data_IF_328737715740
#
_entry.id   IF_328737715740
#
_cell.length_a   1.000
_cell.length_b   1.000
_cell.length_c   1.000
_cell.angle_alpha   90.00
_cell.angle_beta   90.00
_cell.angle_gamma   90.00
#
_symmetry.space_group_name_H-M   'P 1'
#
loop_
_entity.id
_entity.type
_entity.pdbx_description
1 polymer ?
#
# COMPACT_ATOMS: atom_id res chain seq x y z
N UNK A 1 3.37 -38.16 12.53
CA UNK A 1 4.70 -37.91 12.87
C UNK A 1 5.37 -36.55 13.06
N UNK A 2 5.72 -36.12 14.05
CA UNK A 2 5.87 -34.70 13.95
C UNK A 2 8.01 -34.60 13.60
N UNK A 3 8.08 -34.66 12.43
CA UNK A 3 9.69 -34.02 11.74
C UNK A 3 10.00 -32.33 12.33
N UNK A 4 11.32 -32.62 12.92
CA UNK A 4 11.81 -31.29 13.42
C UNK A 4 13.24 -30.80 12.52
N UNK A 5 13.52 -29.98 11.82
CA UNK A 5 14.59 -29.67 11.17
C UNK A 5 15.44 -28.40 11.71
N UNK A 6 16.29 -28.51 12.25
CA UNK A 6 17.16 -27.32 13.21
C UNK A 6 18.53 -26.67 12.21
N UNK A 7 18.78 -25.54 11.84
CA UNK A 7 19.75 -25.17 11.36
C UNK A 7 20.22 -24.05 12.11
N UNK A 8 21.53 -24.19 12.84
CA UNK A 8 21.75 -23.41 14.02
C UNK A 8 21.04 -22.96 15.25
N UNK A 9 20.94 -22.40 16.15
CA UNK A 9 20.44 -21.98 17.20
C UNK A 9 18.66 -21.31 16.63
N UNK A 10 18.88 -20.60 15.42
CA UNK A 10 17.69 -19.61 14.75
C UNK A 10 16.70 -20.46 14.07
N UNK A 11 16.99 -20.92 13.56
CA UNK A 11 16.18 -21.68 12.65
C UNK A 11 15.45 -22.82 12.74
N UNK A 12 14.04 -23.12 12.92
CA UNK A 12 13.59 -24.68 12.91
C UNK A 12 12.47 -24.24 12.03
N UNK A 13 12.28 -25.89 11.68
CA UNK A 13 11.10 -26.22 10.84
C UNK A 13 10.32 -27.72 11.22
N UNK A 14 8.86 -27.43 11.73
CA UNK A 14 8.12 -28.18 12.34
C UNK A 14 7.50 -28.77 10.71
N UNK A 15 7.07 -29.97 10.42
CA UNK A 15 5.87 -30.48 10.47
C UNK A 15 5.51 -32.12 9.90
N UNK A 16 4.71 -32.74 9.78
CA UNK A 16 4.16 -33.76 9.31
C UNK A 16 5.01 -34.63 8.86
N UNK A 17 5.45 -34.50 7.22
CA UNK A 17 6.80 -34.89 6.65
C UNK A 17 7.61 -34.51 5.63
N UNK A 18 8.50 -34.54 5.49
CA UNK A 18 10.13 -33.69 4.97
C UNK A 18 10.41 -34.61 4.18
N UNK A 19 10.53 -34.37 2.67
CA UNK A 19 11.20 -35.00 1.71
C UNK A 19 12.74 -33.96 1.19
N UNK A 20 13.70 -34.43 1.47
CA UNK A 20 15.28 -33.32 1.11
C UNK A 20 15.37 -34.59 0.18
N UNK A 21 16.12 -33.39 -0.91
CA UNK A 21 17.07 -33.81 -1.85
C UNK A 21 18.58 -33.57 -2.05
N UNK A 22 19.26 -34.42 -1.81
CA UNK A 22 20.33 -34.14 -1.33
C UNK A 22 21.02 -33.55 -2.50
N UNK A 23 21.02 -33.93 -3.71
CA UNK A 23 21.41 -33.60 -4.93
C UNK A 23 21.05 -31.75 -5.50
N UNK A 24 19.97 -31.96 -5.37
CA UNK A 24 19.39 -30.55 -5.68
C UNK A 24 19.53 -29.54 -4.42
N UNK A 25 19.49 -29.93 -3.12
CA UNK A 25 19.74 -29.52 -1.71
C UNK A 25 18.28 -28.73 -1.87
N UNK A 26 17.26 -29.27 -2.20
CA UNK A 26 15.72 -28.76 -1.98
C UNK A 26 14.72 -29.68 -0.73
N UNK A 27 14.29 -28.91 -0.60
CA UNK A 27 13.73 -29.28 0.44
C UNK A 27 11.72 -29.27 0.30
N UNK A 28 10.65 -30.42 0.56
CA UNK A 28 9.45 -30.19 0.84
C UNK A 28 8.80 -30.66 1.70
N UNK A 29 8.20 -30.09 3.04
CA UNK A 29 7.43 -30.26 3.73
C UNK A 29 6.18 -29.77 3.71
N UNK A 30 5.59 -30.94 4.01
CA UNK A 30 4.10 -31.29 4.52
C UNK A 30 3.37 -31.06 5.74
N UNK A 31 2.09 -30.89 5.83
CA UNK A 31 1.61 -30.86 7.09
C UNK A 31 1.65 -29.96 8.09
N UNK A 32 1.18 -28.80 8.45
CA UNK A 32 0.91 -28.65 9.45
C UNK A 32 2.53 -27.84 9.64
N UNK A 33 2.96 -27.21 8.48
CA UNK A 33 4.22 -26.71 8.47
C UNK A 33 4.44 -25.62 9.20
N UNK A 34 5.28 -24.97 9.74
CA UNK A 34 6.03 -24.23 10.63
C UNK A 34 7.15 -23.97 10.81
N UNK A 35 7.62 -22.77 9.88
CA UNK A 35 9.01 -22.35 9.86
C UNK A 35 9.24 -20.80 11.08
N UNK A 36 9.95 -21.05 11.73
CA UNK A 36 10.67 -19.69 12.66
C UNK A 36 11.72 -19.79 12.31
N UNK A 37 12.49 -18.70 12.66
CA UNK A 37 13.44 -17.66 12.98
C UNK A 37 13.18 -16.90 13.59
N UNK A 38 14.63 -15.68 13.98
CA UNK A 38 14.45 -14.47 14.54
C UNK A 38 13.65 -13.51 14.82
N UNK A 39 12.88 -13.31 13.23
CA UNK A 39 12.78 -12.90 13.05
C UNK A 39 10.86 -12.38 12.39
N UNK A 40 10.66 -13.96 12.33
CA UNK A 40 9.22 -14.42 12.22
C UNK A 40 8.99 -16.37 11.82
N UNK A 41 7.86 -16.40 12.24
CA UNK A 41 7.33 -17.51 11.78
C UNK A 41 6.36 -17.39 10.95
N UNK A 42 6.36 -18.42 9.68
CA UNK A 42 5.81 -18.67 8.59
C UNK A 42 4.86 -19.96 8.96
N UNK A 43 3.77 -20.05 8.94
CA UNK A 43 3.01 -21.36 8.36
C UNK A 43 2.37 -21.67 7.47
N UNK A 44 2.14 -22.70 6.87
CA UNK A 44 1.13 -22.87 5.51
C UNK A 44 1.20 -24.82 5.99
N UNK A 45 0.28 -25.04 4.63
CA UNK A 45 0.19 -26.65 4.46
C UNK A 45 1.02 -27.31 3.48
N UNK A 46 2.05 -26.72 2.76
CA UNK A 46 3.53 -26.83 1.96
C UNK A 46 4.10 -26.27 2.35
N UNK A 47 5.22 -26.27 2.01
CA UNK A 47 6.49 -25.49 1.73
C UNK A 47 7.33 -25.83 1.40
N UNK A 48 8.21 -24.94 0.48
CA UNK A 48 9.51 -25.33 -0.39
C UNK A 48 10.59 -24.57 -0.20
N UNK A 49 11.89 -25.69 0.22
CA UNK A 49 12.99 -24.36 0.40
C UNK A 49 14.08 -24.63 -0.28
N UNK A 50 14.78 -23.99 -1.28
CA UNK A 50 15.78 -24.03 -1.85
C UNK A 50 17.25 -23.66 -1.36
N UNK A 51 17.71 -24.04 -0.89
CA UNK A 51 19.24 -23.78 0.20
C UNK A 51 20.23 -23.48 -1.08
N UNK A 52 20.33 -23.58 -2.23
CA UNK A 52 20.82 -22.89 -3.19
C UNK A 52 20.40 -21.54 -3.33
N UNK A 53 19.64 -21.24 -3.58
CA UNK A 53 18.91 -19.89 -3.82
C UNK A 53 18.59 -19.11 -2.00
N UNK A 54 18.75 -19.48 -1.29
CA UNK A 54 18.35 -19.29 -0.09
C UNK A 54 16.68 -18.30 0.32
N UNK A 55 16.13 -19.63 -0.35
CA UNK A 55 14.13 -18.97 -1.05
C UNK A 55 13.10 -19.92 -0.43
N UNK A 56 12.08 -19.16 0.18
CA UNK A 56 11.20 -20.12 1.01
C UNK A 56 9.99 -19.91 0.01
N UNK A 57 9.49 -21.01 -0.35
CA UNK A 57 8.14 -20.51 -0.75
C UNK A 57 6.83 -21.14 -0.74
N UNK A 58 6.00 -20.93 -0.83
CA UNK A 58 4.55 -21.43 -0.73
C UNK A 58 3.50 -21.02 -1.76
N UNK A 59 2.36 -22.16 -2.02
CA UNK A 59 1.61 -22.25 -2.58
C UNK A 59 -0.05 -22.02 -2.67
N UNK A 60 -0.31 -22.76 -1.46
CA UNK A 60 -1.31 -22.65 -0.80
C UNK A 60 -1.50 -22.21 0.87
N UNK A 61 -1.86 -20.96 0.76
CA UNK A 61 -2.05 -19.83 1.61
C UNK A 61 -1.14 -20.19 2.70
N UNK A 62 -0.55 -19.34 2.54
CA UNK A 62 0.69 -18.75 4.01
C UNK A 62 0.55 -17.47 4.78
N UNK A 63 0.94 -17.41 5.98
CA UNK A 63 0.56 -16.78 6.81
C UNK A 63 2.01 -16.35 7.95
N UNK A 64 2.39 -15.69 7.25
CA UNK A 64 3.07 -15.03 8.44
C UNK A 64 3.37 -14.00 9.55
N UNK A 65 3.79 -14.18 10.67
CA UNK A 65 3.85 -13.18 11.56
C UNK A 65 4.85 -13.03 12.09
N UNK A 66 5.51 -11.76 12.11
CA UNK A 66 6.63 -10.88 12.74
C UNK A 66 5.92 -10.24 13.97
N UNK A 67 7.31 -9.23 14.59
CA UNK A 67 7.05 -8.34 15.67
C UNK A 67 5.39 -7.56 15.68
N UNK A 68 5.05 -7.29 14.55
CA UNK A 68 3.96 -5.95 14.96
C UNK A 68 3.04 -6.51 13.65
N UNK A 69 3.00 -7.37 12.96
CA UNK A 69 2.28 -7.47 11.53
C UNK A 69 2.09 -9.02 11.40
N UNK A 70 0.86 -9.04 10.82
CA UNK A 70 0.09 -10.73 10.23
C UNK A 70 0.29 -10.16 8.60
N UNK A 71 1.11 -11.08 8.00
CA UNK A 71 0.81 -11.29 6.47
C UNK A 71 0.12 -12.67 6.28
N UNK A 72 -0.99 -12.71 5.34
CA UNK A 72 -1.48 -13.86 4.38
C UNK A 72 -1.51 -13.53 3.05
N UNK A 73 -1.30 -14.58 2.54
CA UNK A 73 -1.91 -14.38 0.83
C UNK A 73 -1.94 -16.20 0.53
N UNK A 74 -2.10 -16.31 -0.59
CA UNK A 74 -2.31 -17.55 -1.27
C UNK A 74 -1.13 -18.53 -1.83
N UNK A 75 -0.13 -17.05 -2.27
CA UNK A 75 1.15 -17.31 -2.89
C UNK A 75 2.18 -16.37 -1.97
N UNK A 76 3.54 -17.14 -1.71
CA UNK A 76 4.56 -16.10 -1.25
C UNK A 76 5.92 -17.04 -1.34
N UNK A 77 6.38 -15.82 -1.72
CA UNK A 77 8.20 -16.52 -1.65
C UNK A 77 8.98 -15.17 -0.80
N UNK A 78 9.94 -15.95 -0.15
CA UNK A 78 10.95 -15.40 0.75
C UNK A 78 12.43 -15.54 0.19
N UNK A 79 12.85 -13.99 0.63
CA UNK A 79 14.30 -14.20 -0.41
C UNK A 79 15.01 -13.78 1.28
N UNK A 80 15.98 -15.11 1.55
CA UNK A 80 16.56 -14.62 2.94
C UNK A 80 17.52 -13.94 3.07
N UNK A 81 18.43 -13.81 1.94
CA UNK A 81 19.25 -12.90 1.94
C UNK A 81 19.00 -11.43 1.64
N UNK A 82 17.88 -11.23 0.82
CA UNK A 82 17.52 -9.80 0.60
C UNK A 82 16.46 -9.40 1.48
N UNK A 83 15.99 -10.22 2.90
CA UNK A 83 14.93 -10.09 3.31
C UNK A 83 13.77 -9.46 2.67
N UNK A 84 13.42 -9.76 1.57
CA UNK A 84 12.54 -9.56 0.61
C UNK A 84 10.85 -10.92 0.64
N UNK A 85 9.97 -9.85 0.24
CA UNK A 85 8.96 -11.04 0.07
C UNK A 85 7.91 -10.65 -1.10
N UNK A 86 7.74 -11.40 -1.90
CA UNK A 86 6.77 -11.25 -2.83
C UNK A 86 5.93 -11.94 -2.82
N UNK A 87 4.63 -11.74 -2.77
CA UNK A 87 3.14 -12.30 -2.52
C UNK A 87 2.23 -11.88 -3.81
N UNK A 88 1.82 -13.46 -3.87
CA UNK A 88 0.58 -12.98 -4.85
C UNK A 88 -0.81 -13.38 -4.39
N UNK A 89 -1.72 -13.26 -5.22
CA UNK A 89 -3.47 -13.54 -4.73
C UNK A 89 -3.88 -13.23 -3.02
N UNK A 90 -4.73 -12.36 -2.79
CA UNK A 90 -5.50 -12.44 -1.41
C UNK A 90 -4.46 -11.99 -0.44
N UNK A 91 -2.94 -10.81 -0.83
CA UNK A 91 -2.44 -10.54 -0.09
C UNK A 91 -2.95 -9.74 1.24
N UNK A 92 -2.63 -9.60 2.11
CA UNK A 92 -3.10 -9.08 3.39
C UNK A 92 -2.14 -8.85 4.35
N UNK A 93 -2.03 -7.89 4.59
CA UNK A 93 -1.11 -7.24 5.41
C UNK A 93 -1.78 -6.21 6.97
N UNK A 94 -1.81 -6.52 8.27
CA UNK A 94 -2.12 -6.07 9.55
C UNK A 94 -1.13 -6.03 10.33
N UNK A 95 -1.19 -4.86 10.50
CA UNK A 95 -0.29 -4.03 11.46
C UNK A 95 -1.06 -3.05 11.96
N UNK A 96 -0.66 -2.42 13.37
CA UNK A 96 -1.43 -1.83 14.17
C UNK A 96 -1.92 -0.28 13.48
N UNK A 97 -0.82 0.26 13.16
CA UNK A 97 -0.91 1.30 12.09
C UNK A 97 -1.58 1.63 10.87
N UNK A 98 -1.66 0.17 10.33
CA UNK A 98 -2.13 0.38 8.76
C UNK A 98 -2.45 -1.27 8.11
N UNK A 99 -3.33 -1.32 7.29
CA UNK A 99 -3.73 -2.72 6.75
C UNK A 99 -4.11 -2.29 4.91
N UNK A 100 -2.93 -3.29 4.60
CA UNK A 100 -2.91 -3.47 3.37
C UNK A 100 -3.67 -4.79 2.94
N UNK A 101 -3.98 -4.51 1.27
CA UNK A 101 -4.34 -5.35 0.75
C UNK A 101 -4.14 -5.09 -0.61
N UNK A 102 -3.82 -6.25 -1.33
CA UNK A 102 -3.04 -6.23 -2.77
C UNK A 102 -3.29 -8.10 -3.32
N UNK A 103 -3.37 -7.90 -4.59
CA UNK A 103 -3.31 -9.11 -5.46
C UNK A 103 -1.82 -9.00 -5.71
N UNK A 104 -1.10 -8.30 -5.81
CA UNK A 104 0.18 -8.58 -5.96
C UNK A 104 1.48 -7.50 -5.25
N UNK A 105 1.99 -7.71 -4.80
CA UNK A 105 3.49 -7.21 -3.91
C UNK A 105 4.71 -7.40 -3.42
N UNK A 106 5.67 -6.65 -3.73
CA UNK A 106 6.91 -7.01 -3.02
C UNK A 106 6.73 -6.39 -1.50
N UNK A 107 7.53 -6.81 -0.60
CA UNK A 107 7.53 -6.24 0.98
C UNK A 107 9.00 -6.36 1.71
N UNK A 108 9.74 -5.70 1.46
CA UNK A 108 10.97 -5.31 2.40
C UNK A 108 11.26 -4.93 3.74
N UNK A 109 11.88 -5.93 4.39
CA UNK A 109 11.45 -5.61 5.76
C UNK A 109 12.53 -4.77 6.74
N UNK A 110 13.69 -4.94 6.01
CA UNK A 110 14.58 -4.23 6.13
C UNK A 110 14.56 -2.36 6.22
N UNK A 111 13.79 -1.98 5.53
CA UNK A 111 13.55 -0.84 4.66
C UNK A 111 12.17 -0.43 4.97
N UNK A 112 10.95 -1.33 5.04
CA UNK A 112 9.97 -1.34 5.47
C UNK A 112 8.75 -0.91 4.27
N UNK A 113 9.22 -0.98 2.74
CA UNK A 113 9.07 -0.29 1.75
C UNK A 113 8.23 -1.73 1.00
N UNK A 114 6.60 -1.25 0.47
CA UNK A 114 5.91 -2.12 0.08
C UNK A 114 5.61 -1.47 -1.52
N UNK A 115 6.12 -2.44 -2.52
CA UNK A 115 5.56 -2.18 -3.99
C UNK A 115 4.43 -2.80 -3.93
N UNK A 116 3.46 -2.02 -5.17
CA UNK A 116 2.65 -2.59 -5.59
C UNK A 116 2.45 -2.48 -7.07
N UNK A 117 2.12 -3.66 -7.53
CA UNK A 117 2.12 -4.19 -9.31
C UNK A 117 0.46 -4.51 -9.75
N UNK A 118 -0.22 -4.85 -8.49
CA UNK A 118 -1.57 -4.73 -9.03
C UNK A 118 -2.56 -4.17 -8.06
N UNK A 119 -4.41 -4.32 -8.38
CA UNK A 119 -4.88 -3.57 -7.44
C UNK A 119 -4.42 -3.92 -6.06
N UNK A 120 -4.33 -2.80 -5.42
CA UNK A 120 -3.34 -2.46 -4.22
C UNK A 120 -5.26 -1.12 -3.10
N UNK A 121 -4.88 -1.52 -1.88
CA UNK A 121 -5.69 -0.53 -1.17
C UNK A 121 -4.78 -0.88 0.35
N UNK A 122 -4.71 0.59 0.86
CA UNK A 122 -3.99 0.82 2.05
C UNK A 122 -4.95 1.59 3.16
N UNK A 123 -5.22 1.52 4.08
CA UNK A 123 -6.26 1.97 5.16
C UNK A 123 -4.62 2.70 6.43
N UNK A 124 -4.46 3.67 6.88
CA UNK A 124 -4.42 3.98 8.03
C UNK A 124 -5.33 4.72 8.71
N UNK A 125 -5.20 4.90 10.18
CA UNK A 125 -6.44 5.73 10.88
C UNK A 125 -7.21 6.62 10.02
N UNK A 126 -6.23 7.79 9.26
CA UNK A 126 -6.83 8.75 8.58
C UNK A 126 -7.22 8.97 7.46
N UNK A 127 -6.64 7.47 6.46
CA UNK A 127 -6.78 7.65 4.86
C UNK A 127 -7.04 6.22 4.47
N UNK A 128 -7.55 6.29 3.37
CA UNK A 128 -7.75 5.35 2.55
C UNK A 128 -7.36 5.24 1.29
N UNK A 129 -6.15 5.17 0.77
CA UNK A 129 -5.51 4.97 -0.55
C UNK A 129 -5.70 3.87 -1.28
N UNK A 130 -5.66 3.89 -2.59
CA UNK A 130 -6.44 3.08 -3.73
C UNK A 130 -5.12 3.11 -5.13
N UNK A 131 -4.58 2.01 -5.48
CA UNK A 131 -4.10 2.42 -6.43
C UNK A 131 -3.36 0.56 -7.52
N UNK A 132 -3.33 0.71 -8.41
CA UNK A 132 -3.40 0.17 -9.47
C UNK A 132 -1.37 -0.83 -9.43
N UNK A 133 -0.54 0.51 -9.10
CA UNK A 133 0.84 -0.47 -9.12
C UNK A 133 0.95 1.35 -8.29
N UNK A 134 2.45 1.10 -7.43
CA UNK A 134 2.91 2.37 -6.53
C UNK A 134 3.87 1.80 -5.83
N UNK A 135 4.43 2.39 -5.00
CA UNK A 135 5.20 2.09 -3.33
C UNK A 135 4.60 3.07 -2.50
N UNK A 136 4.87 2.24 -1.20
CA UNK A 136 4.93 2.89 -0.04
C UNK A 136 5.39 2.67 0.78
N UNK A 137 6.05 3.87 1.57
CA UNK A 137 7.55 3.46 2.33
C UNK A 137 6.60 3.56 3.84
N UNK A 138 6.36 2.50 4.84
CA UNK A 138 5.27 2.46 5.85
C UNK A 138 5.84 3.08 7.08
N UNK A 139 7.32 2.96 7.38
CA UNK A 139 7.87 3.26 8.17
C UNK A 139 8.01 4.86 8.42
N UNK A 140 8.01 5.79 6.82
CA UNK A 140 8.08 7.23 7.19
C UNK A 140 6.52 7.50 6.56
N UNK A 141 5.63 6.47 6.18
CA UNK A 141 4.74 7.38 5.84
C UNK A 141 4.13 8.08 4.29
N UNK A 142 5.08 7.82 3.52
CA UNK A 142 5.07 8.42 1.99
C UNK A 142 4.92 7.22 1.18
N UNK A 143 4.31 7.82 0.19
CA UNK A 143 4.05 6.72 -0.81
C UNK A 143 4.49 7.46 -2.46
N UNK A 144 4.38 6.93 -3.61
CA UNK A 144 3.30 7.54 -4.74
C UNK A 144 2.57 6.30 -5.55
N UNK A 145 1.43 6.63 -5.78
CA UNK A 145 0.59 5.80 -6.12
C UNK A 145 -0.22 6.46 -7.63
N UNK A 146 -0.15 5.05 -8.49
CA UNK A 146 0.22 5.32 -9.97
C UNK A 146 -1.49 4.39 -10.45
N UNK A 147 -1.81 4.83 -11.93
CA UNK A 147 -3.03 4.18 -12.40
C UNK A 147 -4.25 3.91 -11.79
N UNK A 148 -5.02 4.98 -12.14
CA UNK A 148 -6.31 5.04 -11.42
C UNK A 148 -6.00 5.64 -9.86
N UNK A 149 -4.95 6.45 -9.41
CA UNK A 149 -5.15 6.51 -7.96
C UNK A 149 -6.12 7.39 -6.97
N UNK A 150 -6.06 6.87 -6.14
CA UNK A 150 -7.24 7.61 -5.16
C UNK A 150 -6.62 8.05 -3.47
N UNK A 151 -6.50 8.80 -2.87
CA UNK A 151 -6.08 9.36 -1.86
C UNK A 151 -7.40 10.09 -1.16
N UNK A 152 -7.99 9.06 -0.19
CA UNK A 152 -9.17 9.83 0.73
C UNK A 152 -9.03 9.65 2.22
N UNK A 153 -9.62 11.02 2.74
CA UNK A 153 -10.28 10.71 4.04
C UNK A 153 -11.45 10.99 4.29
N UNK A 154 -12.11 11.17 5.47
CA UNK A 154 -13.36 11.71 6.04
C UNK A 154 -13.81 12.58 5.19
N UNK A 155 -13.10 13.44 5.01
CA UNK A 155 -13.81 14.97 4.68
C UNK A 155 -13.48 15.57 3.16
N UNK A 156 -12.17 14.44 2.17
CA UNK A 156 -11.85 14.75 0.88
C UNK A 156 -11.33 13.46 0.07
N UNK A 157 -11.81 13.60 -1.39
CA UNK A 157 -11.00 12.48 -1.85
C UNK A 157 -10.49 13.19 -3.04
N UNK A 158 -8.86 12.50 -3.35
CA UNK A 158 -7.90 12.99 -4.32
C UNK A 158 -8.10 12.22 -5.28
N UNK A 159 -8.29 12.38 -6.62
CA UNK A 159 -7.66 11.04 -7.80
C UNK A 159 -6.80 11.70 -8.34
N UNK A 160 -6.04 11.27 -9.41
CA UNK A 160 -5.14 11.35 -10.39
C UNK A 160 -4.79 9.95 -11.27
N UNK A 161 -3.80 10.08 -12.18
CA UNK A 161 -3.05 9.16 -12.89
C UNK A 161 -2.09 8.84 -11.81
N UNK A 162 -1.27 9.70 -11.42
CA UNK A 162 -0.20 9.75 -10.19
C UNK A 162 -0.49 10.85 -9.11
N UNK A 163 -0.23 9.81 -7.65
CA UNK A 163 -0.57 11.29 -6.74
C UNK A 163 0.72 10.73 -5.84
N UNK A 164 1.84 11.60 -5.19
CA UNK A 164 2.31 11.42 -4.50
C UNK A 164 1.92 12.01 -2.63
N UNK A 165 2.24 11.50 -1.96
CA UNK A 165 1.36 11.28 -0.82
C UNK A 165 2.21 11.34 0.27
N UNK A 166 2.30 12.15 1.73
CA UNK A 166 3.03 12.28 3.18
C UNK A 166 2.04 12.46 3.87
N UNK A 167 1.65 11.46 4.83
CA UNK A 167 0.79 11.74 5.63
C UNK A 167 1.35 12.60 7.27
N UNK A 168 2.55 11.99 6.85
CA UNK A 168 3.38 12.84 8.22
C UNK A 168 3.38 14.78 7.79
N UNK A 169 3.54 14.94 6.58
CA UNK A 169 2.99 16.09 6.20
C UNK A 169 1.99 17.07 5.99
N UNK A 170 0.80 15.95 5.96
CA UNK A 170 -0.34 16.17 5.47
C UNK A 170 -0.78 16.81 4.04
N UNK A 171 0.41 16.49 3.43
CA UNK A 171 0.34 16.12 2.25
C UNK A 171 0.24 15.65 0.62
N UNK A 172 -0.36 16.22 -0.05
CA UNK A 172 -0.70 15.19 -1.32
C UNK A 172 -0.42 16.43 -2.59
N UNK A 173 0.50 15.66 -3.67
CA UNK A 173 0.35 16.06 -4.97
C UNK A 173 -0.08 14.59 -6.01
N UNK A 174 -0.73 15.39 -7.16
CA UNK A 174 -1.86 14.69 -7.63
C UNK A 174 -1.29 15.31 -9.16
N UNK A 175 -1.08 14.93 -10.62
CA UNK A 175 -0.90 14.74 -11.54
C UNK A 175 -1.56 14.18 -12.55
N UNK A 176 -2.05 14.49 -13.61
CA UNK A 176 -2.80 14.25 -14.58
C UNK A 176 -4.57 13.91 -13.92
N UNK A 177 -5.47 13.68 -15.06
CA UNK A 177 -6.95 13.67 -14.96
C UNK A 177 -7.42 13.66 -13.45
N UNK A 178 -6.71 15.05 -12.46
CA UNK A 178 -6.93 15.40 -11.33
C UNK A 178 -8.78 15.30 -11.41
N UNK A 179 -9.10 14.83 -9.91
CA UNK A 179 -10.68 15.08 -9.49
C UNK A 179 -9.96 15.66 -8.09
N UNK A 180 -10.58 16.05 -7.43
CA UNK A 180 -10.82 16.46 -6.10
C UNK A 180 -12.15 16.71 -5.41
N UNK A 181 -12.52 16.15 -4.78
CA UNK A 181 -14.26 15.66 -4.05
C UNK A 181 -13.62 16.87 -2.51
N UNK A 182 -14.18 17.50 -2.38
CA UNK A 182 -14.71 18.28 -1.27
C UNK A 182 -16.40 17.53 -0.80
N UNK A 183 -16.40 17.33 0.44
CA UNK A 183 -17.60 16.47 0.66
C UNK A 183 -17.90 17.10 1.49
N UNK A 184 -17.84 18.25 2.09
CA UNK A 184 -18.20 19.31 3.23
C UNK A 184 -18.81 20.30 2.44
N UNK A 185 -17.81 20.54 1.43
CA UNK A 185 -18.32 21.92 0.72
C UNK A 185 -19.29 21.87 -0.95
N UNK A 186 -19.61 20.25 -1.08
CA UNK A 186 -20.17 20.19 -2.32
C UNK A 186 -19.29 20.83 -3.17
N UNK A 187 -17.91 20.74 -3.39
CA UNK A 187 -17.06 21.07 -4.06
C UNK A 187 -16.50 20.06 -5.05
N UNK A 188 -16.28 20.34 -6.30
CA UNK A 188 -15.53 19.48 -7.13
C UNK A 188 -14.20 20.27 -8.03
N UNK A 189 -13.26 19.84 -8.11
CA UNK A 189 -11.85 20.38 -8.45
C UNK A 189 -11.43 19.95 -9.54
N UNK A 190 -10.95 20.32 -10.94
CA UNK A 190 -10.65 19.29 -12.14
C UNK A 190 -9.71 19.75 -12.17
N UNK A 191 -8.39 18.78 -13.26
CA UNK A 191 -7.09 20.19 -13.78
C UNK A 191 -6.16 18.83 -13.71
N UNK A 192 -5.07 19.30 -14.17
CA UNK A 192 -4.08 18.32 -14.71
C UNK A 192 -2.99 18.52 -13.65
N UNK A 193 -2.75 19.36 -12.33
CA UNK A 193 -1.46 19.18 -11.69
C UNK A 193 -2.28 19.84 -10.29
N UNK A 194 -2.81 19.10 -9.06
CA UNK A 194 -3.03 19.49 -8.14
C UNK A 194 -1.53 19.49 -7.11
N UNK A 195 -1.82 20.51 -6.05
CA UNK A 195 -1.07 20.65 -4.63
C UNK A 195 -2.32 20.27 -3.40
N UNK A 196 -2.40 19.89 -2.34
CA UNK A 196 -3.12 19.74 -1.30
C UNK A 196 -2.67 19.75 -0.25
N UNK A 197 -2.93 20.84 0.72
CA UNK A 197 -2.16 20.99 2.00
C UNK A 197 -3.38 20.92 2.95
N UNK A 198 -3.42 19.70 3.50
CA UNK A 198 -4.48 19.62 4.62
C UNK A 198 -4.18 20.22 5.67
N UNK A 199 -3.57 20.44 6.30
CA UNK A 199 -2.84 21.36 7.75
C UNK A 199 -3.37 22.62 7.43
N UNK A 200 -3.62 23.20 6.12
CA UNK A 200 -4.16 25.07 5.92
C UNK A 200 -5.03 24.90 5.24
N UNK A 201 -5.77 23.49 5.16
CA UNK A 201 -7.12 23.52 4.38
C UNK A 201 -7.34 23.79 3.23
N UNK A 202 -5.90 23.78 2.16
CA UNK A 202 -5.71 24.26 1.20
C UNK A 202 -5.13 23.47 -0.16
N UNK A 203 -5.20 24.02 -1.51
CA UNK A 203 -5.14 23.38 -2.44
C UNK A 203 -5.12 24.40 -3.57
N UNK A 204 -3.61 24.23 -4.18
CA UNK A 204 -3.42 24.60 -5.75
C UNK A 204 -3.73 23.71 -6.57
N UNK A 205 -4.17 24.49 -7.63
CA UNK A 205 -4.52 23.29 -8.94
C UNK A 205 -4.28 24.00 -9.94
N UNK A 206 -3.33 23.75 -10.97
CA UNK A 206 -2.82 24.54 -12.25
C UNK A 206 -3.21 23.23 -13.42
N UNK A 207 -3.27 23.83 -14.43
CA UNK A 207 -3.09 23.31 -15.85
C UNK A 207 -4.30 23.04 -16.28
N UNK A 208 -5.34 23.85 -16.76
CA UNK A 208 -6.59 24.20 -16.98
C UNK A 208 -7.63 23.74 -16.04
N UNK A 209 -7.74 24.32 -14.67
CA UNK A 209 -8.22 24.06 -13.27
C UNK A 209 -9.63 24.61 -13.58
N UNK A 210 -10.62 23.64 -12.97
CA UNK A 210 -12.01 24.04 -13.37
C UNK A 210 -12.80 23.74 -11.87
N UNK A 211 -13.01 25.02 -11.23
CA UNK A 211 -14.28 24.53 -9.58
C UNK A 211 -15.88 24.40 -10.28
N UNK A 212 -16.21 23.20 -9.36
CA UNK A 212 -17.96 23.17 -9.51
C UNK A 212 -18.39 23.32 -7.84
N UNK A 213 -19.04 23.98 -8.00
CA UNK A 213 -19.69 24.05 -6.17
C UNK A 213 -20.94 23.89 -6.91
N UNK A 214 -21.35 22.88 -6.60
CA UNK A 214 -22.76 22.16 -6.35
C UNK A 214 -23.90 22.84 -5.54
N UNK A 215 -25.05 23.56 -5.79
CA UNK A 215 -26.03 24.01 -4.56
C UNK A 215 -27.06 23.04 -5.22
N UNK A 216 -28.22 22.62 -4.14
CA UNK A 216 -29.09 22.44 -4.32
C UNK A 216 -30.33 22.47 -5.81
N UNK A 217 -30.09 23.39 -6.56
CA UNK A 217 -30.95 24.04 -7.53
C UNK A 217 -29.79 24.25 -8.69
N UNK A 218 -28.67 24.52 -8.80
CA UNK A 218 -27.29 24.90 -9.68
C UNK A 218 -26.58 24.75 -9.32
N UNK A 219 -25.46 25.02 -10.71
CA UNK A 219 -23.84 24.86 -9.98
C UNK A 219 -23.09 25.94 -10.81
N UNK A 220 -22.29 26.52 -9.78
CA UNK A 220 -21.23 27.33 -10.11
C UNK A 220 -20.30 27.00 -10.65
N UNK A 221 -19.49 27.24 -12.09
CA UNK A 221 -18.72 27.17 -12.55
C UNK A 221 -17.19 28.34 -12.27
N UNK A 222 -16.46 27.81 -12.00
CA UNK A 222 -14.65 28.53 -11.73
C UNK A 222 -13.93 28.02 -12.86
N UNK A 223 -13.02 29.29 -13.64
CA UNK A 223 -12.54 28.60 -14.62
C UNK A 223 -11.07 29.80 -14.65
N UNK A 224 -9.90 29.01 -14.55
CA UNK A 224 -8.74 30.13 -14.89
C UNK A 224 -7.52 29.29 -15.52
N UNK A 225 -6.29 30.07 -15.08
CA UNK A 225 -5.22 29.32 -15.22
C UNK A 225 -4.65 28.47 -14.26
N UNK A 226 -5.03 29.20 -13.13
CA UNK A 226 -4.65 28.68 -11.89
C UNK A 226 -5.83 28.87 -10.76
N UNK A 227 -6.23 27.81 -10.15
CA UNK A 227 -7.27 28.05 -8.68
C UNK A 227 -6.66 27.91 -7.44
N UNK A 228 -6.77 28.72 -6.26
CA UNK A 228 -5.88 28.35 -5.33
C UNK A 228 -7.42 28.15 -4.46
N UNK A 229 -7.51 27.26 -3.63
CA UNK A 229 -8.55 27.04 -2.48
C UNK A 229 -8.16 27.06 -1.21
N UNK A 230 -8.71 27.70 -0.39
CA UNK A 230 -8.58 28.09 0.98
C UNK A 230 -9.52 28.39 1.94
N UNK A 231 -9.55 27.59 2.95
CA UNK A 231 -10.43 28.23 4.76
C UNK A 231 -10.91 26.71 4.92
N UNK A 232 -11.96 26.65 5.92
CA UNK A 232 -12.23 26.01 6.38
C UNK A 232 -13.63 25.83 5.99
N UNK A 233 -14.88 25.22 6.49
CA UNK A 233 -16.16 25.12 6.34
C UNK A 233 -16.71 26.36 6.46
N UNK A 234 -17.64 26.94 5.77
CA UNK A 234 -18.24 28.32 6.11
C UNK A 234 -17.56 29.67 5.52
N UNK A 235 -16.13 28.65 5.75
CA UNK A 235 -15.09 30.74 5.03
C UNK A 235 -14.25 30.03 4.00
N UNK A 236 -14.53 28.99 3.19
CA UNK A 236 -13.95 28.84 2.01
C UNK A 236 -13.71 30.06 1.20
N UNK A 237 -12.60 29.49 -0.01
CA UNK A 237 -12.53 31.04 -0.98
C UNK A 237 -12.07 30.08 -1.97
N UNK A 238 -12.39 30.54 -3.20
CA UNK A 238 -11.35 30.25 -4.34
C UNK A 238 -11.31 31.50 -5.38
N UNK A 239 -9.83 31.57 -5.42
CA UNK A 239 -9.40 32.23 -5.97
C UNK A 239 -8.71 32.18 -7.90
N UNK A 240 -9.42 32.54 -8.40
CA UNK A 240 -8.41 32.16 -9.99
C UNK A 240 -7.55 33.33 -10.11
N UNK A 241 -6.54 32.69 -11.02
CA UNK A 241 -5.72 33.97 -11.71
C UNK A 241 -5.89 33.79 -13.12
N UNK A 242 -5.42 34.35 -13.52
CA UNK A 242 -5.25 34.74 -14.97
C UNK A 242 -3.64 35.52 -15.46
N UNK A 243 -2.79 34.31 -16.32
CA UNK A 243 -1.78 34.99 -16.68
C UNK A 243 -1.99 35.58 -17.83
#
# INVERSE_FOLDING_TARGET
>A
GEVIVKQGESINLFCDSLNYDGDTRKFSSYGSVKFINDEMELSSNVLFFDRNLNEIFFNENGKIIDSLSTIESKKGKYFIDNKKYEFEENVRINNPEYKIRSDMMDYFLDTELAYFFKKSTIKTDRYNIYCNKGFYDTKNKIGIFENDAKVSNEDRIIYGDSIYFNDNLEYASASKNIRIIDKKENLIIKGEYAEVFEKLDSALITKNPMAINITKNDSLFIKADTLYSIGKKDTRKIIGYFN
#
